data_IF_677295858792
#
_entry.id   IF_677295858792
#
_cell.length_a   1.000
_cell.length_b   1.000
_cell.length_c   1.000
_cell.angle_alpha   90.00
_cell.angle_beta   90.00
_cell.angle_gamma   90.00
#
_symmetry.space_group_name_H-M   'P 1'
#
loop_
_entity.id
_entity.type
_entity.pdbx_description
1 polymer ?
#
# COMPACT_ATOMS: atom_id res chain seq x y z
N UNK A 1 -28.19 3.92 11.73
CA UNK A 1 -28.56 2.40 10.68
C UNK A 1 -27.85 2.09 9.65
N UNK A 2 -27.25 1.28 9.77
CA UNK A 2 -26.00 1.24 8.56
C UNK A 2 -26.61 0.05 7.66
N UNK A 3 -27.30 -0.14 7.80
CA UNK A 3 -28.09 -0.71 6.30
C UNK A 3 -28.07 0.23 4.95
N UNK A 4 -27.28 -0.42 4.19
CA UNK A 4 -26.93 0.02 2.88
C UNK A 4 -28.25 -0.98 1.97
N UNK A 5 -29.14 0.00 1.52
CA UNK A 5 -30.06 -0.41 0.09
C UNK A 5 -29.74 -0.56 -0.78
N UNK A 6 -30.69 -1.50 -1.48
CA UNK A 6 -29.83 -2.18 -3.47
C UNK A 6 -29.76 -0.67 -3.83
N UNK A 7 -28.84 -0.31 -4.62
CA UNK A 7 -28.59 0.46 -5.04
C UNK A 7 -28.07 2.40 -4.37
N UNK A 8 -28.20 2.03 -2.92
CA UNK A 8 -27.39 2.81 -2.44
C UNK A 8 -26.00 2.67 -2.12
N UNK A 9 -25.26 3.99 -2.22
CA UNK A 9 -23.34 4.11 -2.75
C UNK A 9 -22.86 4.74 -1.46
N UNK A 10 -22.86 4.03 -0.52
CA UNK A 10 -21.55 4.70 0.12
C UNK A 10 -19.66 5.34 -0.65
N UNK A 11 -19.65 6.82 -0.33
CA UNK A 11 -18.58 6.99 -0.94
C UNK A 11 -17.86 7.86 -0.18
N UNK A 12 -16.10 7.20 -0.55
CA UNK A 12 -15.01 7.86 0.61
C UNK A 12 -14.23 8.71 -0.05
N UNK A 13 -13.59 9.80 0.63
CA UNK A 13 -12.71 10.57 0.03
C UNK A 13 -11.57 10.64 1.12
N UNK A 14 -10.44 10.60 0.26
CA UNK A 14 -9.06 10.54 1.52
C UNK A 14 -8.54 11.58 0.77
N UNK A 15 -7.98 12.56 2.45
CA UNK A 15 -6.87 13.47 1.77
C UNK A 15 -6.04 13.03 1.53
N UNK A 16 -5.16 11.96 1.41
CA UNK A 16 -3.64 11.16 0.81
C UNK A 16 -4.52 10.34 0.53
N UNK A 17 -3.80 10.36 -1.03
CA UNK A 17 -3.91 9.09 -1.67
C UNK A 17 -3.79 7.48 -0.85
N UNK A 18 -4.65 6.92 -1.10
CA UNK A 18 -4.90 5.68 -0.75
C UNK A 18 -4.31 4.69 -1.59
N UNK A 19 -3.84 3.54 -1.43
CA UNK A 19 -3.12 2.28 -1.65
C UNK A 19 -3.99 0.90 -1.92
N UNK A 20 -4.92 0.83 -0.87
CA UNK A 20 -5.96 -0.55 -0.24
C UNK A 20 -7.03 0.14 -0.03
N UNK A 21 -7.88 -0.49 0.20
CA UNK A 21 -8.89 -0.34 1.44
C UNK A 21 -9.41 -1.88 1.52
N UNK A 22 -9.86 -1.81 2.93
CA UNK A 22 -10.24 -3.19 3.76
C UNK A 22 -11.89 -2.50 3.87
N UNK A 23 -13.17 -3.16 3.93
CA UNK A 23 -14.66 -2.89 4.20
C UNK A 23 -15.23 -4.32 4.96
N UNK A 24 -15.41 -3.50 6.22
CA UNK A 24 -16.24 -4.33 6.76
C UNK A 24 -17.51 -4.45 7.32
N UNK A 25 -18.01 -5.72 6.68
CA UNK A 25 -19.86 -6.06 6.24
C UNK A 25 -20.28 -6.82 7.46
N UNK A 26 -21.74 -6.64 8.16
CA UNK A 26 -22.59 -7.84 8.42
C UNK A 26 -23.69 -7.63 7.98
N UNK A 27 -24.59 -9.09 8.03
CA UNK A 27 -25.16 -9.40 6.70
C UNK A 27 -25.20 -9.79 5.73
N UNK A 28 -23.90 -9.86 4.92
CA UNK A 28 -23.88 -10.40 4.25
C UNK A 28 -23.50 -11.70 3.31
N UNK A 29 -24.55 -11.94 2.78
CA UNK A 29 -25.20 -13.78 2.37
C UNK A 29 -24.85 -14.07 0.71
N UNK A 30 -25.22 -15.30 0.71
CA UNK A 30 -25.23 -16.18 -0.75
C UNK A 30 -26.27 -14.96 -1.77
N UNK A 31 -25.89 -14.72 -3.14
CA UNK A 31 -26.96 -13.78 -3.92
C UNK A 31 -26.73 -11.91 -3.43
N UNK A 32 -26.01 -11.95 -2.53
CA UNK A 32 -25.70 -10.39 -2.14
C UNK A 32 -24.86 -9.99 -2.57
N UNK A 33 -24.17 -9.15 -3.49
CA UNK A 33 -23.22 -8.14 -4.48
C UNK A 33 -22.91 -7.35 -3.65
N UNK A 34 -21.87 -7.34 -3.59
CA UNK A 34 -21.18 -5.68 -3.36
C UNK A 34 -20.39 -5.48 -4.57
N UNK A 35 -20.54 -4.30 -5.41
CA UNK A 35 -19.88 -3.40 -6.36
C UNK A 35 -18.98 -2.03 -5.73
N UNK A 36 -17.84 -2.50 -6.15
CA UNK A 36 -16.41 -1.38 -5.78
C UNK A 36 -15.72 -0.72 -6.76
N UNK A 37 -15.50 0.85 -6.81
CA UNK A 37 -14.78 1.29 -7.66
C UNK A 37 -13.99 1.76 -6.60
N UNK A 38 -12.70 2.14 -7.45
CA UNK A 38 -11.62 3.43 -7.13
C UNK A 38 -11.64 4.44 -7.85
N UNK A 39 -10.90 5.68 -7.64
CA UNK A 39 -11.00 6.84 -8.65
C UNK A 39 -10.02 7.41 -8.20
N UNK A 40 -9.22 7.98 -9.22
CA UNK A 40 -8.05 9.25 -9.33
C UNK A 40 -8.33 10.67 -8.61
N UNK A 41 -7.79 11.89 -8.76
CA UNK A 41 -7.72 12.44 -8.16
C UNK A 41 -8.34 13.62 -9.23
N UNK A 42 -8.91 13.25 -10.51
CA UNK A 42 -9.84 13.58 -11.22
C UNK A 42 -11.46 13.17 -11.07
N UNK A 43 -10.98 12.18 -10.55
CA UNK A 43 -12.57 11.56 -10.11
C UNK A 43 -12.92 10.46 -11.35
N UNK A 44 -11.99 10.15 -12.36
CA UNK A 44 -11.84 8.81 -13.44
C UNK A 44 -11.89 7.30 -12.37
N UNK A 45 -12.87 6.78 -12.61
CA UNK A 45 -12.32 5.02 -12.22
C UNK A 45 -11.50 4.88 -12.69
N UNK A 46 -10.70 4.37 -12.29
CA UNK A 46 -8.75 3.76 -12.73
C UNK A 46 -9.31 2.34 -12.35
N UNK A 47 -9.75 1.44 -11.06
CA UNK A 47 -10.45 0.13 -11.25
C UNK A 47 -11.39 -0.11 -10.54
N UNK A 48 -12.34 -1.46 -10.58
CA UNK A 48 -13.61 -1.51 -10.15
C UNK A 48 -13.42 -3.40 -10.35
N UNK A 49 -14.19 -3.47 -9.20
CA UNK A 49 -14.72 -5.12 -9.36
C UNK A 49 -16.34 -4.83 -8.38
N UNK A 50 -16.38 -6.12 -8.39
CA UNK A 50 -17.38 -7.31 -7.64
C UNK A 50 -17.06 -8.25 -6.75
N UNK A 51 -17.76 -8.13 -5.19
CA UNK A 51 -17.81 -9.89 -4.35
C UNK A 51 -18.77 -10.21 -4.78
N UNK A 52 -19.14 -11.03 -5.07
CA UNK A 52 -20.36 -12.39 -5.33
C UNK A 52 -20.03 -14.06 -4.51
N UNK A 53 -20.81 -14.26 -3.81
CA UNK A 53 -20.86 -15.90 -4.00
C UNK A 53 -19.64 -15.95 -2.35
N UNK A 54 -18.46 -14.94 -2.87
CA UNK A 54 -17.74 -15.47 -1.93
C UNK A 54 -16.58 -14.40 -1.86
N UNK A 55 -15.47 -13.92 -1.15
CA UNK A 55 -14.39 -13.43 -1.54
C UNK A 55 -13.04 -13.77 -0.34
N UNK A 56 -11.77 -13.74 -0.58
CA UNK A 56 -10.86 -13.70 0.14
C UNK A 56 -10.42 -12.15 1.62
N UNK A 57 -10.37 -13.23 2.96
CA UNK A 57 -10.33 -12.16 3.97
C UNK A 57 -8.93 -12.05 3.55
N UNK A 58 -8.28 -11.11 5.09
CA UNK A 58 -7.39 -10.52 5.29
C UNK A 58 -6.12 -11.38 4.86
N UNK A 59 -6.13 -12.77 5.39
CA UNK A 59 -5.14 -13.90 5.04
C UNK A 59 -5.50 -14.24 3.83
N UNK A 60 -6.18 -13.57 2.84
CA UNK A 60 -6.19 -14.51 1.19
C UNK A 60 -6.57 -16.08 1.85
N UNK A 61 -7.51 -16.42 2.51
CA UNK A 61 -7.99 -17.30 2.91
C UNK A 61 -9.32 -17.41 1.72
N UNK A 62 -9.93 -18.27 0.76
CA UNK A 62 -10.96 -18.24 0.23
C UNK A 62 -12.20 -18.50 1.17
N UNK A 63 -13.21 -17.00 1.54
CA UNK A 63 -14.83 -17.37 2.76
C UNK A 63 -15.63 -17.35 1.62
N UNK A 64 -16.26 -18.67 1.57
CA UNK A 64 -17.93 -18.76 1.20
C UNK A 64 -18.84 -18.04 1.73
N UNK A 65 -19.77 -17.14 0.71
CA UNK A 65 -20.60 -16.32 2.16
C UNK A 65 -21.57 -17.43 2.09
N UNK A 66 -22.03 -17.88 3.43
CA UNK A 66 -23.41 -18.99 4.02
C UNK A 66 -24.88 -18.35 3.42
N UNK A 67 -25.64 -18.93 3.48
CA UNK A 67 -27.12 -18.70 3.72
C UNK A 67 -27.80 -18.44 5.12
N UNK A 68 -26.85 -17.65 5.48
CA UNK A 68 -26.91 -17.22 7.17
C UNK A 68 -26.77 -15.72 7.55
N UNK A 69 -27.93 -14.87 7.81
CA UNK A 69 -27.34 -13.57 7.68
C UNK A 69 -26.78 -12.47 9.24
N UNK A 70 -25.90 -13.40 9.88
CA UNK A 70 -26.04 -13.02 11.10
C UNK A 70 -23.85 -13.16 11.76
N UNK A 71 -23.27 -12.80 10.49
CA UNK A 71 -22.05 -12.88 10.25
C UNK A 71 -21.50 -11.70 9.91
N UNK A 72 -20.08 -11.11 10.17
CA UNK A 72 -19.51 -9.94 10.14
C UNK A 72 -18.21 -10.23 9.30
N UNK A 73 -17.84 -9.91 8.11
CA UNK A 73 -16.82 -9.90 7.68
C UNK A 73 -15.85 -8.45 6.79
N UNK A 74 -14.73 -9.30 7.09
CA UNK A 74 -13.54 -8.09 6.63
C UNK A 74 -13.16 -8.74 4.90
N UNK A 75 -13.57 -7.81 4.33
CA UNK A 75 -13.18 -7.90 2.94
C UNK A 75 -11.92 -7.10 2.42
N UNK A 76 -10.82 -7.60 2.28
CA UNK A 76 -9.88 -7.00 1.76
C UNK A 76 -9.74 -6.67 0.15
N UNK A 77 -9.60 -5.45 -0.45
CA UNK A 77 -9.51 -5.38 -1.82
C UNK A 77 -7.99 -6.03 -2.55
N UNK A 78 -6.96 -5.63 -1.98
CA UNK A 78 -5.78 -6.36 -2.41
C UNK A 78 -5.69 -7.84 -2.58
N UNK A 79 -6.57 -8.39 -1.58
CA UNK A 79 -6.96 -10.12 -2.49
C UNK A 79 -8.21 -10.26 -2.99
N UNK A 80 -8.90 -9.44 -3.52
CA UNK A 80 -10.11 -9.29 -3.93
C UNK A 80 -10.04 -8.60 -5.38
N UNK A 81 -9.30 -8.06 -5.98
CA UNK A 81 -9.08 -7.88 -7.42
C UNK A 81 -8.38 -6.17 -7.68
N UNK A 82 -8.11 -5.44 -6.27
CA UNK A 82 -7.51 -4.47 -6.68
C UNK A 82 -6.10 -4.22 -7.54
N UNK A 83 -6.02 -4.09 -8.28
CA UNK A 83 -4.82 -4.00 -8.63
C UNK A 83 -3.74 -3.15 -7.34
N UNK A 84 -2.36 -4.48 -7.44
CA UNK A 84 -1.43 -3.63 -6.59
C UNK A 84 -0.60 -2.95 -6.95
N UNK A 85 -0.33 -1.76 -6.25
CA UNK A 85 0.53 -0.39 -6.98
C UNK A 85 -0.43 0.52 -7.07
N UNK A 86 -2.10 0.69 -7.46
CA UNK A 86 -2.51 1.49 -7.84
C UNK A 86 -3.11 2.85 -6.37
N UNK A 87 -2.79 3.94 -7.26
CA UNK A 87 -3.10 5.10 -6.10
C UNK A 87 -4.79 5.26 -6.23
N UNK A 88 -5.81 5.48 -5.33
CA UNK A 88 -6.85 6.12 -5.56
C UNK A 88 -6.89 7.75 -3.98
N UNK A 89 -7.92 8.45 -4.66
CA UNK A 89 -8.29 9.45 -4.01
C UNK A 89 -9.42 9.04 -2.94
N UNK A 90 -10.38 7.99 -3.61
CA UNK A 90 -12.19 8.26 -3.68
C UNK A 90 -12.13 6.73 -3.78
N UNK A 91 -12.87 5.97 -3.31
CA UNK A 91 -13.64 4.81 -3.28
C UNK A 91 -15.13 5.08 -3.19
N UNK A 92 -15.96 3.95 -3.70
CA UNK A 92 -17.23 3.76 -3.43
C UNK A 92 -17.34 2.28 -3.80
N UNK A 93 -18.45 1.99 -2.63
CA UNK A 93 -18.92 0.56 -2.23
C UNK A 93 -20.69 0.69 -2.65
N UNK A 94 -20.87 -0.20 -3.35
CA UNK A 94 -22.55 -0.21 -3.68
C UNK A 94 -23.65 -1.60 -3.56
N UNK A 95 -24.03 -1.59 -2.57
CA UNK A 95 -25.04 -2.61 -2.63
C UNK A 95 -26.10 -2.85 -3.68
N UNK A 96 -24.90 -4.03 -5.10
CA UNK A 96 -25.87 -4.02 -6.34
C UNK A 96 -26.61 -4.93 -6.17
N UNK A 97 -27.04 -5.60 -5.27
CA UNK A 97 -28.61 -6.91 -5.65
C UNK A 97 -29.48 -6.62 -4.06
N UNK A 98 -28.72 -6.99 -3.10
CA UNK A 98 -29.52 -7.09 -1.84
C UNK A 98 -28.84 -6.12 -1.04
N UNK A 99 -29.58 -6.31 0.23
CA UNK A 99 -29.54 -5.24 1.49
C UNK A 99 -28.47 -6.05 2.35
N UNK A 100 -27.13 -4.87 2.33
CA UNK A 100 -26.30 -5.24 3.65
C UNK A 100 -26.07 -4.65 4.81
N UNK A 101 -25.50 -4.70 5.68
CA UNK A 101 -24.92 -3.75 6.64
C UNK A 101 -23.39 -3.49 6.71
N UNK A 102 -23.09 -2.24 6.49
CA UNK A 102 -21.50 -1.42 6.33
C UNK A 102 -21.40 -1.38 7.99
N UNK A 103 -20.49 -1.82 8.46
CA UNK A 103 -20.06 -2.19 9.77
C UNK A 103 -18.37 -1.38 9.90
N UNK A 104 -17.83 -1.17 9.03
CA UNK A 104 -16.29 -0.71 9.37
C UNK A 104 -15.56 -0.51 8.07
N UNK A 105 -14.59 0.61 8.15
CA UNK A 105 -13.60 0.58 6.79
C UNK A 105 -12.31 1.30 7.65
N UNK A 106 -11.42 0.84 6.93
CA UNK A 106 -9.80 1.24 6.93
C UNK A 106 -9.55 1.19 5.60
N UNK A 107 -8.33 2.15 5.12
CA UNK A 107 -7.13 2.54 3.96
C UNK A 107 -6.03 2.13 4.54
N UNK A 108 -5.04 1.93 3.81
CA UNK A 108 -3.73 1.66 3.89
C UNK A 108 -3.42 3.09 2.74
N UNK A 109 -2.06 3.36 3.52
CA UNK A 109 -1.63 5.12 2.93
C UNK A 109 -0.76 4.76 1.76
N UNK A 110 -0.68 5.36 0.61
CA UNK A 110 0.12 5.54 -0.62
C UNK A 110 1.49 6.10 -0.30
N UNK A 111 2.68 5.95 0.05
CA UNK A 111 3.61 6.57 -0.17
C UNK A 111 4.68 6.81 -1.23
N UNK A 112 4.73 7.38 -1.78
CA UNK A 112 5.20 7.47 -3.63
C UNK A 112 5.97 8.86 -3.63
N UNK A 113 6.98 8.81 -4.32
CA UNK A 113 7.84 10.00 -4.47
C UNK A 113 7.66 10.18 -6.12
N UNK A 114 7.38 11.99 -6.70
CA UNK A 114 6.84 12.52 -7.56
C UNK A 114 7.97 12.96 -8.22
N UNK A 115 8.46 13.20 -9.02
CA UNK A 115 9.56 14.04 -9.60
C UNK A 115 9.23 15.90 -9.56
N UNK A 116 9.93 16.42 -8.86
CA UNK A 116 9.72 17.95 -8.72
C UNK A 116 10.20 18.97 -10.09
N UNK A 117 9.79 19.54 -10.65
CA UNK A 117 10.04 20.43 -11.94
C UNK A 117 10.30 22.04 -11.01
N UNK A 118 11.22 22.27 -11.65
CA UNK A 118 11.01 23.65 -10.95
C UNK A 118 11.91 24.76 -11.64
N UNK A 119 10.68 25.66 -12.15
CA UNK A 119 11.59 26.45 -13.43
C UNK A 119 12.23 27.96 -12.48
N UNK A 120 13.52 28.03 -12.77
CA UNK A 120 13.48 29.38 -12.33
C UNK A 120 13.82 30.77 -13.31
N UNK A 121 13.49 31.79 -12.93
CA UNK A 121 13.83 32.93 -14.05
C UNK A 121 14.55 34.28 -13.69
N UNK A 122 15.58 34.43 -14.09
CA UNK A 122 16.32 35.14 -13.28
C UNK A 122 16.53 36.61 -14.87
N UNK A 123 15.77 37.72 -14.40
CA UNK A 123 15.42 38.84 -15.20
C UNK A 123 16.95 40.03 -14.43
N UNK A 124 17.44 39.99 -14.74
CA UNK A 124 18.53 41.63 -14.95
C UNK A 124 17.71 43.35 -15.34
N UNK A 125 17.02 43.96 -14.45
CA UNK A 125 16.70 44.79 -14.74
C UNK A 125 17.38 46.30 -14.30
N UNK A 126 17.40 47.20 -15.30
CA UNK A 126 18.92 48.02 -14.98
C UNK A 126 18.39 49.15 -14.04
N UNK A 127 18.88 50.80 -14.36
CA UNK A 127 18.99 51.34 -13.00
C UNK A 127 17.73 52.54 -13.38
N UNK A 128 17.09 52.17 -14.98
CA UNK A 128 15.84 52.96 -15.77
C UNK A 128 14.73 51.81 -15.09
N UNK A 129 15.01 50.53 -14.95
CA UNK A 129 14.08 49.78 -15.06
C UNK A 129 13.58 48.77 -16.18
N UNK A 130 14.48 49.15 -17.36
CA UNK A 130 14.50 48.15 -18.60
C UNK A 130 15.23 47.01 -17.88
N UNK A 131 14.50 45.75 -18.75
CA UNK A 131 15.17 44.38 -18.81
C UNK A 131 16.24 44.81 -19.75
N UNK A 132 18.10 44.04 -18.99
CA UNK A 132 18.59 44.28 -19.88
C UNK A 132 19.41 42.82 -20.30
N UNK A 133 18.54 41.58 -19.45
CA UNK A 133 19.16 40.37 -19.73
C UNK A 133 18.02 39.40 -19.06
N UNK A 134 17.44 38.29 -19.38
CA UNK A 134 16.70 37.06 -19.01
C UNK A 134 17.29 36.01 -19.44
N UNK A 135 17.61 35.20 -18.01
CA UNK A 135 17.73 33.48 -18.48
C UNK A 135 16.68 33.19 -17.24
N UNK A 136 16.04 31.86 -18.35
CA UNK A 136 15.18 30.51 -17.10
C UNK A 136 16.00 29.41 -17.44
N UNK A 137 16.27 28.55 -16.50
CA UNK A 137 16.97 26.99 -16.09
C UNK A 137 16.00 26.31 -15.34
N UNK A 138 15.96 25.12 -15.74
CA UNK A 138 14.71 24.03 -14.93
C UNK A 138 15.95 23.52 -14.28
N UNK A 139 15.48 23.06 -12.73
CA UNK A 139 16.19 21.84 -12.06
C UNK A 139 14.87 20.62 -12.14
N UNK A 140 15.09 19.42 -12.53
CA UNK A 140 14.33 18.67 -12.64
C UNK A 140 15.07 17.94 -11.27
N UNK A 141 14.26 17.52 -9.64
CA UNK A 141 15.17 16.53 -8.84
C UNK A 141 14.28 15.29 -9.47
N UNK A 142 15.14 14.48 -10.31
CA UNK A 142 14.68 13.13 -10.80
C UNK A 142 14.20 12.38 -9.29
N UNK A 143 12.95 12.02 -9.25
CA UNK A 143 12.52 10.84 -7.76
C UNK A 143 13.62 9.42 -7.83
N UNK A 144 14.72 9.85 -8.41
CA UNK A 144 15.62 8.42 -8.63
C UNK A 144 16.57 8.77 -7.27
N UNK A 145 16.46 7.37 -6.39
CA UNK A 145 17.25 7.11 -5.29
C UNK A 145 16.84 7.57 -3.99
N UNK A 146 15.36 7.17 -3.85
CA UNK A 146 14.80 8.47 -3.24
C UNK A 146 14.65 7.27 -2.04
N UNK A 147 14.49 8.37 -0.72
CA UNK A 147 14.32 7.81 1.08
C UNK A 147 13.05 7.74 0.98
N UNK A 148 11.80 6.91 1.62
CA UNK A 148 10.46 6.67 1.35
C UNK A 148 10.27 6.28 3.23
N UNK A 149 10.30 7.39 3.69
CA UNK A 149 9.75 6.71 5.54
C UNK A 149 8.07 7.00 5.80
N UNK A 150 8.28 5.60 6.18
CA UNK A 150 7.43 4.62 6.77
C UNK A 150 6.78 5.13 8.00
N UNK A 151 5.74 4.81 8.44
CA UNK A 151 5.26 5.59 10.10
C UNK A 151 4.63 3.94 10.65
N UNK A 152 3.74 4.04 12.34
CA UNK A 152 3.25 3.11 12.82
C UNK A 152 1.47 2.51 12.00
N UNK A 153 2.03 3.16 10.36
CA UNK A 153 0.04 2.57 9.94
C UNK A 153 1.00 1.30 9.44
N UNK A 154 -0.05 0.63 8.38
CA UNK A 154 0.06 -0.07 7.17
C UNK A 154 0.42 0.77 6.18
N UNK A 155 1.53 1.13 5.22
CA UNK A 155 1.79 1.52 4.25
C UNK A 155 2.24 0.85 2.58
N UNK A 156 1.47 1.46 1.63
CA UNK A 156 2.22 0.93 0.36
C UNK A 156 3.49 1.30 -0.34
N UNK A 157 4.38 1.04 -0.42
CA UNK A 157 5.51 1.92 -0.30
C UNK A 157 5.99 1.65 -2.13
N UNK A 158 5.99 2.83 -3.01
CA UNK A 158 6.75 2.39 -4.54
C UNK A 158 7.62 3.73 -4.75
N UNK A 159 8.99 2.67 -5.14
CA UNK A 159 10.19 4.31 -4.89
C UNK A 159 10.58 4.28 -6.75
N UNK A 160 9.63 3.31 -7.58
CA UNK A 160 9.36 4.18 -8.73
C UNK A 160 11.23 3.26 -9.65
N UNK A 161 12.16 4.62 -10.10
CA UNK A 161 13.35 3.86 -10.64
C UNK A 161 14.32 4.09 -9.42
N UNK A 162 15.88 3.96 -9.39
CA UNK A 162 16.56 4.71 -8.71
C UNK A 162 17.21 3.54 -7.74
N UNK A 163 17.74 3.90 -6.99
CA UNK A 163 18.64 2.98 -5.91
C UNK A 163 17.78 3.54 -4.35
N UNK A 164 16.14 3.34 -4.37
CA UNK A 164 15.56 3.81 -3.34
C UNK A 164 15.71 3.01 -1.71
N UNK A 165 15.26 3.40 -1.05
CA UNK A 165 15.53 3.37 0.51
C UNK A 165 14.24 3.17 1.08
N UNK A 166 13.80 2.21 1.03
CA UNK A 166 12.20 2.22 2.49
C UNK A 166 12.55 1.75 3.41
N UNK A 167 12.33 3.06 4.20
CA UNK A 167 12.53 2.86 5.54
C UNK A 167 11.46 2.44 6.42
N UNK A 168 10.79 1.32 7.06
CA UNK A 168 10.14 0.55 7.16
C UNK A 168 9.23 1.30 8.62
N UNK A 169 8.61 0.78 9.15
CA UNK A 169 7.92 1.38 10.36
C UNK A 169 7.08 0.34 10.88
N UNK A 170 6.26 0.54 12.38
CA UNK A 170 5.43 -0.36 12.99
C UNK A 170 4.39 -0.89 12.36
N UNK A 171 4.13 -0.76 11.01
CA UNK A 171 3.00 -1.44 10.54
C UNK A 171 3.03 -2.50 9.42
N UNK A 172 1.98 -3.08 9.08
CA UNK A 172 2.41 -4.55 7.72
C UNK A 172 2.37 -3.80 6.96
N UNK A 173 3.61 -3.47 6.56
CA UNK A 173 4.02 -2.51 5.10
C UNK A 173 4.10 -3.65 3.77
N UNK A 174 3.70 -2.94 2.46
CA UNK A 174 4.11 -3.31 1.14
C UNK A 174 5.19 -2.59 0.69
N UNK A 175 6.14 -3.13 -0.37
CA UNK A 175 6.63 -2.84 -1.42
C UNK A 175 6.48 -3.13 -2.48
N UNK A 176 6.29 -2.26 -3.63
CA UNK A 176 5.27 -2.24 -4.61
C UNK A 176 6.51 -2.75 -5.41
N UNK A 177 7.27 -2.51 -5.82
CA UNK A 177 8.16 -2.61 -6.73
C UNK A 177 9.80 -2.66 -6.21
N UNK A 178 10.18 -2.93 -5.65
CA UNK A 178 11.32 -3.39 -4.78
C UNK A 178 12.09 -4.07 -5.82
N UNK A 179 13.13 -3.53 -6.34
CA UNK A 179 14.51 -4.53 -7.35
C UNK A 179 16.16 -4.47 -7.36
N UNK A 180 16.63 -5.29 -6.24
CA UNK A 180 17.54 -5.43 -6.02
C UNK A 180 18.53 -4.67 -7.25
N UNK A 181 18.66 -5.07 -8.14
CA UNK A 181 19.34 -5.07 -9.32
C UNK A 181 19.28 -3.30 -10.03
N UNK A 182 18.26 -2.72 -9.00
CA UNK A 182 18.16 -0.88 -8.90
C UNK A 182 19.11 -0.52 -8.53
N UNK A 183 19.15 -0.94 -7.08
CA UNK A 183 20.51 -0.80 -5.66
C UNK A 183 19.23 -0.61 -4.53
N UNK A 184 17.36 -0.88 -5.19
CA UNK A 184 16.99 -0.95 -3.00
C UNK A 184 16.98 -1.09 -2.77
N UNK A 185 17.31 -0.69 -1.16
CA UNK A 185 17.39 -0.87 0.03
C UNK A 185 16.16 -1.07 1.00
N UNK A 186 15.94 -2.24 1.98
CA UNK A 186 14.86 -2.10 3.10
C UNK A 186 15.59 -1.68 4.92
N UNK A 187 15.43 -0.24 4.72
CA UNK A 187 15.93 -0.23 6.53
C UNK A 187 14.50 -0.43 7.43
N UNK A 188 15.00 -1.42 8.27
CA UNK A 188 14.21 -1.68 9.04
C UNK A 188 14.48 -1.35 10.14
N UNK A 189 15.45 -0.33 10.49
CA UNK A 189 16.10 -0.16 11.91
C UNK A 189 15.48 0.57 13.00
N UNK A 190 14.03 1.54 12.43
CA UNK A 190 13.04 2.15 13.37
C UNK A 190 12.31 1.02 13.65
N UNK A 191 12.50 -0.26 12.94
CA UNK A 191 11.65 -1.54 13.87
C UNK A 191 12.41 -2.18 14.86
N UNK A 192 13.65 -2.43 14.03
CA UNK A 192 14.68 -3.63 14.31
C UNK A 192 15.82 -2.45 14.31
N UNK A 193 16.38 -2.38 15.59
CA UNK A 193 18.02 -1.91 15.60
C UNK A 193 18.59 -3.34 16.02
N UNK A 194 19.57 -3.88 15.39
CA UNK A 194 20.31 -4.86 15.93
C UNK A 194 21.54 -5.24 15.42
N UNK A 195 22.74 -5.97 15.84
CA UNK A 195 24.26 -6.38 15.09
C UNK A 195 24.18 -6.70 14.09
N UNK A 196 25.05 -6.08 12.96
CA UNK A 196 24.93 -6.59 11.58
C UNK A 196 25.04 -8.26 11.40
N UNK A 197 24.14 -8.72 10.49
CA UNK A 197 24.26 -10.02 10.38
C UNK A 197 22.96 -10.91 11.57
N UNK A 198 22.74 -10.23 12.67
CA UNK A 198 21.92 -10.53 13.58
C UNK A 198 20.30 -10.97 13.02
N UNK A 199 19.65 -12.00 12.39
CA UNK A 199 18.58 -12.07 12.01
C UNK A 199 17.75 -13.29 12.46
N UNK A 200 18.41 -13.04 14.10
CA UNK A 200 17.24 -13.82 15.02
C UNK A 200 16.21 -13.21 15.43
N UNK A 201 15.68 -12.39 15.23
CA UNK A 201 14.27 -11.63 15.14
C UNK A 201 13.17 -11.44 13.79
N UNK A 202 14.02 -12.26 12.80
CA UNK A 202 13.80 -11.96 11.68
C UNK A 202 13.34 -13.25 11.08
N UNK A 203 11.62 -13.26 10.54
CA UNK A 203 10.61 -14.27 10.37
C UNK A 203 10.68 -14.25 8.80
N UNK A 204 10.00 -15.15 8.22
CA UNK A 204 9.61 -15.78 6.89
C UNK A 204 8.15 -16.36 6.35
N UNK A 205 7.36 -15.59 6.00
CA UNK A 205 6.17 -16.29 5.72
C UNK A 205 5.78 -16.13 3.93
N UNK A 206 4.63 -16.81 3.27
CA UNK A 206 4.20 -15.87 2.15
C UNK A 206 3.24 -15.31 2.72
N UNK A 207 1.81 -14.83 1.41
CA UNK A 207 1.00 -14.27 1.09
C UNK A 207 0.18 -15.92 0.42
N UNK A 208 -0.96 -15.76 0.76
CA UNK A 208 -1.83 -16.63 -0.42
C UNK A 208 -1.40 -16.71 -1.79
N UNK A 209 -1.20 -15.59 -2.15
CA UNK A 209 -0.87 -15.27 -3.55
C UNK A 209 0.65 -15.44 -3.95
N UNK A 210 1.13 -15.76 -2.68
CA UNK A 210 2.81 -16.30 -2.67
C UNK A 210 3.69 -15.33 -2.96
N UNK A 211 3.56 -14.13 -2.78
CA UNK A 211 4.45 -12.87 -2.35
C UNK A 211 5.64 -13.01 -1.23
N UNK A 212 7.06 -12.89 -0.80
CA UNK A 212 7.24 -12.52 0.44
C UNK A 212 7.00 -12.11 1.11
N UNK A 213 7.00 -12.22 2.73
CA UNK A 213 7.01 -11.79 3.77
C UNK A 213 8.08 -11.73 4.34
N UNK A 214 8.76 -10.84 4.84
CA UNK A 214 9.95 -10.38 5.99
C UNK A 214 8.78 -10.40 7.39
N UNK A 215 9.16 -10.94 8.45
CA UNK A 215 8.31 -10.86 9.62
C UNK A 215 9.00 -10.75 10.41
N UNK A 216 9.07 -8.90 11.33
CA UNK A 216 10.08 -8.41 12.11
C UNK A 216 9.54 -8.78 13.92
N UNK A 217 10.11 -9.14 14.66
CA UNK A 217 9.77 -9.99 15.84
C UNK A 217 10.11 -9.07 16.85
N UNK A 218 9.69 -9.00 18.62
CA UNK A 218 10.46 -8.38 19.22
C UNK A 218 11.78 -9.18 20.28
N UNK A 219 11.67 -10.46 19.86
CA UNK A 219 12.18 -11.57 20.57
C UNK A 219 12.76 -12.72 19.51
N UNK A 220 13.49 -13.05 19.86
CA UNK A 220 14.76 -14.39 18.98
C UNK A 220 13.57 -15.86 19.46
N UNK A 221 12.68 -15.68 20.28
CA UNK A 221 11.96 -16.78 20.47
C UNK A 221 10.49 -16.43 19.08
N UNK A 222 10.06 -15.17 18.73
CA UNK A 222 8.86 -14.78 17.98
C UNK A 222 8.06 -14.85 18.11
N UNK A 223 7.35 -14.76 19.65
CA UNK A 223 6.39 -14.67 20.62
C UNK A 223 5.36 -13.04 20.05
N UNK A 224 6.05 -12.16 19.41
CA UNK A 224 5.07 -11.18 19.16
C UNK A 224 5.93 -10.89 18.29
N UNK A 225 4.93 -10.43 16.27
CA UNK A 225 5.40 -9.90 15.56
C UNK A 225 4.65 -8.43 15.88
N UNK A 226 6.01 -7.47 16.00
CA UNK A 226 6.23 -6.19 15.63
C UNK A 226 5.88 -5.33 14.11
N UNK A 227 6.12 -6.13 12.93
CA UNK A 227 6.10 -5.51 12.01
C UNK A 227 6.13 -6.58 10.87
N UNK A 228 5.53 -6.71 9.35
CA UNK A 228 6.15 -6.98 8.59
C UNK A 228 6.36 -6.20 7.56
N UNK A 229 7.31 -6.85 6.26
CA UNK A 229 7.05 -6.17 5.32
C UNK A 229 7.38 -7.28 3.85
N UNK A 230 5.65 -7.03 3.57
CA UNK A 230 5.52 -8.36 1.87
C UNK A 230 6.10 -7.01 1.16
N UNK A 231 7.06 -7.87 0.03
CA UNK A 231 7.68 -7.68 -1.47
C UNK A 231 6.58 -8.45 -2.69
N UNK A 232 5.71 -6.99 -3.22
CA UNK A 232 4.85 -7.75 -4.38
C UNK A 232 5.48 -8.69 -5.31
N UNK A 233 6.87 -7.97 -5.96
CA UNK A 233 7.60 -8.54 -6.90
C UNK A 233 8.48 -10.09 -6.52
N UNK A 234 8.39 -10.37 -5.14
CA UNK A 234 9.46 -11.36 -4.79
C UNK A 234 8.21 -12.73 -4.65
N UNK A 235 8.07 -13.76 -5.45
CA UNK A 235 7.05 -14.65 -5.01
C UNK A 235 7.69 -15.78 -5.19
N UNK A 236 9.35 -16.08 -5.21
CA UNK A 236 10.11 -17.01 -5.43
C UNK A 236 11.05 -17.27 -4.74
N UNK A 237 10.76 -16.54 -3.34
CA UNK A 237 11.08 -17.08 -2.38
C UNK A 237 11.12 -18.12 -1.24
N UNK A 238 11.76 -19.03 -0.87
CA UNK A 238 11.01 -20.15 -0.45
C UNK A 238 11.67 -20.17 1.58
N UNK A 239 12.04 -19.59 1.59
CA UNK A 239 12.48 -19.48 3.31
C UNK A 239 13.30 -17.68 3.62
N UNK A 240 13.40 -17.74 4.91
CA UNK A 240 14.17 -16.54 4.84
C UNK A 240 15.69 -15.85 4.59
N UNK A 241 16.61 -17.30 4.57
CA UNK A 241 17.38 -17.56 3.62
C UNK A 241 17.22 -17.15 1.88
N UNK A 242 16.37 -17.37 1.31
CA UNK A 242 16.40 -17.28 0.12
C UNK A 242 15.65 -15.75 0.13
N UNK A 243 15.14 -15.08 1.09
CA UNK A 243 14.54 -13.64 0.76
C UNK A 243 15.79 -12.60 1.38
N UNK A 244 16.02 -13.02 2.05
CA UNK A 244 17.67 -12.14 2.38
C UNK A 244 18.82 -12.21 1.48
N UNK A 245 18.79 -13.52 0.48
CA UNK A 245 19.69 -13.64 -0.74
C UNK A 245 19.10 -12.56 -1.92
N UNK A 246 17.72 -11.72 -1.78
CA UNK A 246 17.10 -11.18 -2.61
C UNK A 246 17.18 -9.88 -2.59
N UNK A 247 17.10 -9.60 -0.85
CA UNK A 247 17.23 -8.08 -0.96
C UNK A 247 17.64 -7.37 0.38
N UNK A 248 18.38 -6.30 0.15
CA UNK A 248 19.14 -4.90 0.84
C UNK A 248 18.37 -4.85 2.21
N UNK A 249 18.92 -6.07 2.93
CA UNK A 249 18.36 -5.53 4.52
C UNK A 249 19.31 -4.22 5.33
N UNK A 250 18.72 -3.27 5.80
CA UNK A 250 19.20 -2.71 6.58
C UNK A 250 18.70 -2.06 7.96
N UNK A 251 19.29 -3.27 9.35
CA UNK A 251 18.66 -3.08 10.59
C UNK A 251 20.01 -2.54 11.38
N UNK A 252 20.79 -2.48 10.98
CA UNK A 252 22.00 -1.41 11.77
C UNK A 252 22.28 -0.13 11.86
N UNK A 253 22.54 0.80 12.60
CA UNK A 253 22.61 2.22 12.95
C UNK A 253 24.02 2.86 13.16
#
# INVERSE_FOLDING_TARGET
NNLMNVGEKLTMTFDTPASNATFAVGNFSDGDIIAWKVYDAAGTVIDSGTIDHGFYDTNGVWVPLPNNENLNYSIDLAQNGLDAGLQFTSMSIEAASNSYKFTGFSVEKAITVEDQHYDFSVVGIDGDGDISNSASFGVTVDGTGSILTGTAADEVFTGGSGADTFLTGGGDDHIADYSLSQGDKVDITSVLNSLEGDHTRLGFSTTSDGKAVLEIYDNAAHDHMVSSVTFDNITDATDLNSLLGKVDIDHTT
#
